data_IF_617376922465
#
_entry.id   IF_617376922465
#
_cell.length_a   1.000
_cell.length_b   1.000
_cell.length_c   1.000
_cell.angle_alpha   90.00
_cell.angle_beta   90.00
_cell.angle_gamma   90.00
#
_symmetry.space_group_name_H-M   'P 1'
#
loop_
_entity.id
_entity.type
_entity.pdbx_description
1 polymer ?
#
# COMPACT_ATOMS: atom_id res chain seq x y z
N UNK A 1 60.05 0.70 -43.73
CA UNK A 1 58.67 0.99 -43.01
C UNK A 1 59.02 2.35 -42.72
N UNK A 2 58.63 3.59 -44.22
CA UNK A 2 58.98 4.74 -43.62
C UNK A 2 58.89 5.18 -41.89
N UNK A 3 59.76 6.14 -41.88
CA UNK A 3 59.67 7.07 -40.46
C UNK A 3 58.12 7.10 -39.82
N UNK A 4 57.34 8.39 -40.77
CA UNK A 4 56.41 8.82 -40.85
C UNK A 4 55.24 7.19 -40.15
N UNK A 5 54.93 6.73 -41.01
CA UNK A 5 54.16 5.00 -40.41
C UNK A 5 54.49 4.53 -39.15
N UNK A 6 55.80 4.74 -38.44
CA UNK A 6 56.20 3.96 -37.55
C UNK A 6 55.92 5.31 -36.20
N UNK A 7 55.82 6.53 -35.98
CA UNK A 7 55.67 7.47 -35.49
C UNK A 7 53.57 7.28 -35.44
N UNK A 8 52.98 7.45 -36.35
CA UNK A 8 51.81 7.63 -36.62
C UNK A 8 50.80 6.26 -35.78
N UNK A 9 51.27 4.89 -36.19
CA UNK A 9 50.88 4.01 -35.55
C UNK A 9 51.31 3.83 -33.71
N UNK A 10 51.89 4.34 -33.48
CA UNK A 10 52.26 4.67 -32.34
C UNK A 10 51.40 5.65 -31.27
N UNK A 11 51.03 6.91 -32.12
CA UNK A 11 50.13 8.25 -31.64
C UNK A 11 48.76 6.99 -31.55
N UNK A 12 48.18 6.64 -32.62
CA UNK A 12 47.12 5.92 -32.78
C UNK A 12 47.45 4.45 -31.47
N UNK A 13 47.90 4.46 -31.29
CA UNK A 13 48.00 2.76 -30.11
C UNK A 13 47.56 3.90 -29.50
N UNK A 14 48.50 4.51 -28.44
CA UNK A 14 48.56 5.32 -27.61
C UNK A 14 46.92 6.15 -27.45
N UNK A 15 46.34 6.57 -28.41
CA UNK A 15 44.89 7.33 -28.09
C UNK A 15 43.71 6.13 -28.38
N UNK A 16 44.63 4.82 -28.96
CA UNK A 16 43.39 3.50 -28.77
C UNK A 16 43.58 3.27 -26.95
N UNK A 17 44.61 3.26 -26.37
CA UNK A 17 44.82 3.04 -25.02
C UNK A 17 44.11 4.00 -24.39
N UNK A 18 43.84 5.02 -24.61
CA UNK A 18 43.27 6.02 -23.29
C UNK A 18 42.14 5.97 -23.99
N UNK A 19 41.89 5.94 -25.02
CA UNK A 19 39.77 5.44 -25.18
C UNK A 19 39.54 4.30 -24.25
N UNK A 20 40.44 3.56 -24.73
CA UNK A 20 39.58 2.18 -23.87
C UNK A 20 39.66 2.22 -22.11
N UNK A 21 40.72 2.83 -21.61
CA UNK A 21 40.84 3.18 -19.92
C UNK A 21 39.59 4.11 -19.83
N UNK A 22 39.37 4.58 -20.52
CA UNK A 22 38.35 6.22 -20.54
C UNK A 22 37.01 5.71 -20.83
N UNK A 23 36.67 4.78 -21.62
CA UNK A 23 35.63 4.06 -21.49
C UNK A 23 35.11 2.58 -20.63
N UNK A 24 36.28 2.44 -20.03
CA UNK A 24 35.86 1.17 -19.20
C UNK A 24 36.02 1.77 -17.76
N UNK A 25 36.46 3.35 -17.32
CA UNK A 25 35.93 3.79 -16.35
C UNK A 25 34.95 4.83 -16.33
N UNK A 26 34.38 5.24 -17.16
CA UNK A 26 32.98 5.56 -16.98
C UNK A 26 31.66 4.34 -17.91
N UNK A 27 32.41 3.34 -17.90
CA UNK A 27 31.16 2.19 -17.69
C UNK A 27 30.69 1.90 -16.31
N UNK A 28 31.79 1.99 -15.86
CA UNK A 28 31.79 1.46 -14.24
C UNK A 28 31.42 2.15 -13.29
N UNK A 29 31.42 3.97 -13.90
CA UNK A 29 30.80 4.61 -13.32
C UNK A 29 29.15 4.89 -13.39
N UNK A 30 28.97 5.18 -14.89
CA UNK A 30 27.75 4.49 -15.63
C UNK A 30 26.81 3.59 -14.66
N UNK A 31 27.24 2.48 -14.56
CA UNK A 31 26.93 1.15 -14.12
C UNK A 31 26.55 1.68 -12.61
N UNK A 32 27.12 2.13 -11.58
CA UNK A 32 27.25 2.31 -10.25
C UNK A 32 25.95 3.20 -10.04
N UNK A 33 26.28 4.62 -11.05
CA UNK A 33 25.15 5.40 -10.90
C UNK A 33 23.77 4.65 -11.53
N UNK A 34 23.57 4.39 -12.22
CA UNK A 34 22.26 3.33 -12.80
C UNK A 34 21.56 2.72 -11.83
N UNK A 35 22.42 1.84 -11.17
CA UNK A 35 21.91 0.89 -9.94
C UNK A 35 21.64 1.78 -8.86
N UNK A 36 22.42 2.55 -8.49
CA UNK A 36 21.90 3.96 -7.67
C UNK A 36 20.69 4.26 -7.48
N UNK A 37 20.11 5.21 -9.12
CA UNK A 37 19.08 5.64 -9.23
C UNK A 37 18.11 4.39 -9.30
N UNK A 38 17.83 3.40 -9.96
CA UNK A 38 17.28 2.59 -9.54
C UNK A 38 16.94 2.04 -8.44
N UNK A 39 17.69 2.04 -7.32
CA UNK A 39 17.49 1.62 -6.24
C UNK A 39 16.43 2.79 -5.47
N UNK A 40 17.35 4.05 -5.48
CA UNK A 40 16.36 4.91 -4.92
C UNK A 40 14.74 5.43 -5.53
N UNK A 41 14.69 4.71 -6.78
CA UNK A 41 13.31 5.38 -7.20
C UNK A 41 13.00 4.08 -6.80
N UNK A 42 13.20 2.86 -6.44
CA UNK A 42 12.43 1.74 -6.13
C UNK A 42 12.09 1.87 -4.23
N UNK A 43 13.09 2.63 -3.50
CA UNK A 43 12.90 3.37 -2.24
C UNK A 43 11.95 4.04 -2.16
N UNK A 44 11.81 5.54 -3.07
CA UNK A 44 10.97 6.01 -2.61
C UNK A 44 9.68 5.46 -3.63
N UNK A 45 9.16 4.82 -4.60
CA UNK A 45 7.77 4.50 -4.86
C UNK A 45 7.42 3.03 -3.64
N UNK A 46 8.42 2.67 -2.94
CA UNK A 46 7.91 1.47 -1.61
C UNK A 46 7.13 2.92 -0.74
N UNK A 47 8.09 3.70 -0.73
CA UNK A 47 7.53 4.60 0.79
C UNK A 47 6.23 5.27 0.45
N UNK A 48 5.88 5.65 -0.92
CA UNK A 48 5.04 6.17 -1.33
C UNK A 48 3.91 5.75 -1.10
N UNK A 49 3.77 3.81 -1.81
CA UNK A 49 3.12 3.08 -1.55
C UNK A 49 2.82 2.63 0.16
N UNK A 50 3.41 2.66 0.92
CA UNK A 50 3.38 2.68 2.30
C UNK A 50 2.28 3.35 3.07
N UNK A 51 2.97 4.87 2.29
CA UNK A 51 2.03 6.13 2.89
C UNK A 51 0.86 5.90 2.43
N UNK A 52 0.59 5.11 1.23
CA UNK A 52 -1.02 5.42 0.05
C UNK A 52 -1.71 4.27 1.30
N UNK A 53 -1.15 3.29 1.63
CA UNK A 53 -1.95 2.26 2.44
C UNK A 53 -1.96 2.65 3.47
N UNK A 54 -1.45 3.44 4.17
CA UNK A 54 -2.15 4.03 5.74
C UNK A 54 -2.46 5.06 5.72
N UNK A 55 -2.46 6.05 4.48
CA UNK A 55 -3.70 6.26 4.76
C UNK A 55 -5.49 6.47 4.10
N UNK A 56 -4.99 5.00 3.57
CA UNK A 56 -6.05 4.21 2.92
C UNK A 56 -6.55 3.82 4.08
N UNK A 57 -6.12 2.69 4.95
CA UNK A 57 -6.73 2.07 6.19
C UNK A 57 -7.10 3.14 6.90
N UNK A 58 -5.69 4.51 7.64
CA UNK A 58 -6.64 5.22 8.14
C UNK A 58 -8.03 6.03 7.76
N UNK A 59 -8.27 5.96 6.39
CA UNK A 59 -9.73 6.73 6.05
C UNK A 59 -10.93 5.28 6.49
N UNK A 60 -10.54 4.46 6.09
CA UNK A 60 -11.38 2.95 6.38
C UNK A 60 -11.53 3.08 8.39
N UNK A 61 -10.82 3.32 8.79
CA UNK A 61 -10.80 3.42 10.17
C UNK A 61 -11.69 4.72 10.28
N UNK A 62 -11.87 5.66 9.96
CA UNK A 62 -12.22 7.37 10.13
C UNK A 62 -13.68 6.99 9.40
N UNK A 63 -14.02 6.21 8.51
CA UNK A 63 -15.31 6.05 7.89
C UNK A 63 -16.31 4.71 9.11
N UNK A 64 -15.57 3.70 9.71
CA UNK A 64 -15.61 2.53 10.96
C UNK A 64 -16.04 3.16 12.14
N UNK A 65 -15.19 4.20 12.38
CA UNK A 65 -15.31 5.06 14.04
C UNK A 65 -16.51 5.98 13.98
N UNK A 66 -16.65 6.78 12.72
CA UNK A 66 -18.06 7.38 12.33
C UNK A 66 -19.37 6.33 12.38
N UNK A 67 -19.31 5.59 11.84
CA UNK A 67 -20.23 4.48 11.94
C UNK A 67 -20.45 4.06 13.27
N UNK A 68 -19.65 3.70 13.83
CA UNK A 68 -19.22 3.49 15.48
C UNK A 68 -20.40 4.25 16.25
N UNK A 69 -20.01 5.85 16.37
CA UNK A 69 -20.58 6.68 16.78
C UNK A 69 -22.18 7.20 16.71
N UNK A 70 -22.44 6.71 15.30
CA UNK A 70 -23.87 6.61 15.14
C UNK A 70 -24.57 5.59 15.70
N UNK A 71 -23.97 3.98 15.57
CA UNK A 71 -24.73 3.42 16.41
C UNK A 71 -24.65 2.78 18.66
N UNK A 72 -23.80 4.14 18.50
CA UNK A 72 -23.73 4.17 20.17
C UNK A 72 -25.09 3.81 21.06
N UNK A 73 -26.35 4.40 19.97
CA UNK A 73 -27.32 4.59 20.65
C UNK A 73 -27.96 3.27 20.09
N UNK A 74 -27.64 2.36 19.52
CA UNK A 74 -28.63 1.24 19.36
C UNK A 74 -29.68 0.41 19.90
N UNK A 75 -29.77 0.55 21.29
CA UNK A 75 -30.65 0.07 21.98
C UNK A 75 -32.17 1.23 21.87
N UNK A 76 -31.61 2.15 21.17
CA UNK A 76 -32.97 3.63 21.04
C UNK A 76 -33.11 2.85 19.63
N UNK A 77 -32.12 2.27 19.02
CA UNK A 77 -32.72 2.47 17.45
C UNK A 77 -33.74 1.04 16.60
N UNK A 78 -33.95 1.38 16.10
CA UNK A 78 -34.79 0.25 15.15
C UNK A 78 -33.84 -0.35 14.14
N UNK A 79 -33.72 -2.09 13.78
CA UNK A 79 -33.24 -2.51 12.91
C UNK A 79 -33.00 -1.89 11.92
N UNK A 80 -34.18 -1.43 11.37
CA UNK A 80 -34.56 -0.81 10.31
C UNK A 80 -33.36 0.66 9.82
N UNK A 81 -33.44 1.78 10.97
CA UNK A 81 -32.25 2.55 10.87
C UNK A 81 -30.84 2.28 11.05
N UNK A 82 -30.17 0.62 11.90
CA UNK A 82 -29.16 0.47 12.05
C UNK A 82 -28.55 -0.07 11.01
N UNK A 83 -29.56 -0.75 10.03
CA UNK A 83 -29.15 -1.38 8.40
C UNK A 83 -29.16 0.01 7.66
N UNK A 84 -29.59 1.09 7.69
CA UNK A 84 -29.78 1.82 6.87
C UNK A 84 -28.32 3.06 7.31
N UNK A 85 -27.85 2.73 8.19
CA UNK A 85 -26.29 3.50 8.73
C UNK A 85 -25.35 2.27 8.15
N UNK A 86 -25.52 1.40 8.84
CA UNK A 86 -24.63 0.24 7.71
C UNK A 86 -24.55 -0.06 6.17
N UNK A 87 -25.78 0.48 5.66
CA UNK A 87 -25.70 0.51 4.23
C UNK A 87 -24.95 1.85 3.65
N UNK A 88 -24.95 2.73 4.70
CA UNK A 88 -24.50 4.09 4.10
C UNK A 88 -22.74 3.79 4.45
N UNK A 89 -22.40 2.98 5.35
CA UNK A 89 -21.39 2.75 5.70
C UNK A 89 -20.34 1.81 4.66
N UNK A 90 -21.30 1.31 4.47
CA UNK A 90 -20.37 0.16 3.03
C UNK A 90 -20.34 1.05 1.94
N UNK A 91 -21.14 1.86 1.81
CA UNK A 91 -20.82 3.14 0.53
C UNK A 91 -19.78 3.77 0.88
N UNK A 92 -19.83 4.29 1.42
CA UNK A 92 -18.67 5.13 2.24
C UNK A 92 -17.20 4.54 2.39
N UNK A 93 -17.52 3.64 3.21
CA UNK A 93 -15.78 2.78 2.84
C UNK A 93 -15.52 1.54 1.63
N UNK A 94 -16.62 2.02 0.52
CA UNK A 94 -16.68 0.94 -0.65
C UNK A 94 -16.06 -0.16 0.05
N UNK A 95 -16.56 -0.73 1.14
CA UNK A 95 -16.05 -2.38 1.52
C UNK A 95 -17.31 -2.82 0.79
N UNK A 96 -17.35 -4.20 1.12
CA UNK A 96 -17.86 -5.45 0.85
C UNK A 96 -19.71 -5.23 1.10
N UNK A 97 -19.36 -5.58 3.07
CA UNK A 97 -20.66 -5.53 3.18
C UNK A 97 -19.79 -4.80 5.13
N UNK A 98 -20.99 -4.14 5.46
CA UNK A 98 -20.81 -3.39 7.05
C UNK A 98 -22.19 -4.22 7.75
N UNK A 99 -21.46 -4.10 8.99
CA UNK A 99 -22.20 -5.57 9.98
C UNK A 99 -22.07 -4.99 11.07
N UNK A 100 -22.61 -5.34 12.28
CA UNK A 100 -22.93 -4.67 13.78
C UNK A 100 -23.27 -6.13 14.37
N UNK A 101 -22.57 -6.53 15.38
CA UNK A 101 -22.87 -7.51 16.39
C UNK A 101 -23.46 -6.60 18.16
N UNK A 102 -24.21 -6.93 18.18
CA UNK A 102 -24.90 -6.85 20.00
C UNK A 102 -24.32 -7.94 20.97
N UNK A 103 -23.87 -7.07 21.71
CA UNK A 103 -23.18 -7.81 22.81
C UNK A 103 -24.35 -8.88 23.86
N UNK A 104 -25.31 -7.48 23.93
CA UNK A 104 -26.19 -8.65 25.20
C UNK A 104 -27.34 -9.51 24.18
N UNK A 105 -27.69 -9.59 22.92
CA UNK A 105 -28.46 -10.83 22.67
C UNK A 105 -27.35 -11.31 21.20
N UNK A 106 -26.10 -11.65 21.11
CA UNK A 106 -25.59 -12.50 20.02
C UNK A 106 -26.01 -12.06 19.04
N UNK A 107 -27.00 -11.52 18.53
CA UNK A 107 -26.87 -11.00 16.97
C UNK A 107 -26.54 -9.93 16.37
N UNK A 108 -26.40 -10.56 15.08
CA UNK A 108 -25.66 -9.76 14.02
C UNK A 108 -26.91 -9.53 13.15
N UNK A 109 -26.17 -7.97 12.53
CA UNK A 109 -27.30 -7.31 11.80
C UNK A 109 -26.17 -6.97 10.65
N UNK A 110 -26.45 -7.46 9.27
CA UNK A 110 -25.94 -6.85 7.87
C UNK A 110 -26.51 -5.74 7.70
N UNK A 111 -25.84 -4.69 6.91
CA UNK A 111 -26.20 -3.96 5.66
C UNK A 111 -27.01 -4.45 4.73
N UNK A 112 -26.49 -5.77 4.43
CA UNK A 112 -26.99 -6.38 2.66
C UNK A 112 -28.26 -7.06 3.35
N UNK A 113 -29.15 -7.74 2.70
CA UNK A 113 -30.20 -8.45 2.97
C UNK A 113 -29.54 -10.28 3.55
N UNK A 114 -28.84 -10.42 3.84
CA UNK A 114 -28.42 -11.60 4.33
C UNK A 114 -28.22 -11.80 5.68
N UNK A 115 -28.85 -13.41 6.05
CA UNK A 115 -29.33 -13.89 7.07
C UNK A 115 -28.21 -14.12 8.05
N UNK A 116 -28.25 -13.81 9.23
CA UNK A 116 -26.88 -14.21 10.14
C UNK A 116 -27.07 -15.80 10.62
N UNK A 117 -25.81 -16.14 10.06
CA UNK A 117 -25.59 -17.27 10.61
C UNK A 117 -25.12 -17.58 11.87
N UNK A 118 -23.85 -17.06 12.23
CA UNK A 118 -23.00 -16.55 13.30
C UNK A 118 -22.69 -15.96 14.13
N UNK A 119 -22.78 -16.47 15.30
CA UNK A 119 -22.21 -15.65 16.63
C UNK A 119 -21.35 -14.69 16.02
N UNK A 120 -21.42 -13.36 16.19
CA UNK A 120 -20.18 -12.19 16.36
C UNK A 120 -18.88 -12.44 17.86
N UNK A 121 -19.60 -12.76 18.94
CA UNK A 121 -18.77 -13.24 19.57
C UNK A 121 -17.42 -14.09 19.33
N UNK A 122 -17.60 -14.72 18.54
CA UNK A 122 -16.54 -15.58 18.62
C UNK A 122 -15.65 -15.69 17.32
N UNK A 123 -15.76 -14.44 16.78
CA UNK A 123 -15.00 -14.07 15.42
C UNK A 123 -13.82 -13.14 15.89
N UNK A 124 -12.61 -13.58 15.15
CA UNK A 124 -11.29 -12.74 15.03
C UNK A 124 -11.87 -10.93 15.07
N UNK A 125 -12.48 -10.61 14.58
CA UNK A 125 -12.47 -9.38 14.41
C UNK A 125 -13.36 -8.87 15.79
N UNK A 126 -13.94 -9.57 16.70
CA UNK A 126 -14.69 -9.37 17.46
C UNK A 126 -14.02 -9.45 18.83
N UNK A 127 -13.09 -10.48 18.70
CA UNK A 127 -12.45 -10.94 20.14
C UNK A 127 -10.90 -10.07 20.20
N UNK A 128 -10.84 -9.63 18.65
CA UNK A 128 -9.46 -8.61 18.54
C UNK A 128 -9.67 -7.07 19.18
N UNK A 129 -10.81 -6.83 19.14
CA UNK A 129 -11.35 -5.50 19.78
C UNK A 129 -11.51 -5.53 21.05
N UNK A 130 -12.31 -6.46 21.90
CA UNK A 130 -12.43 -6.19 23.18
C UNK A 130 -11.32 -6.84 24.09
N UNK A 131 -10.07 -7.44 23.10
CA UNK A 131 -8.79 -7.44 24.23
C UNK A 131 -7.49 -5.85 23.90
N UNK A 132 -8.66 -4.91 23.25
CA UNK A 132 -7.88 -3.44 23.08
C UNK A 132 -8.10 -2.72 23.93
#
# INVERSE_FOLDING_TARGET
>A
MHFKTKVTLIISLLICISLTAFGVVSYIDTKKNSITQVETNLKMASRSLTDYIDLWVLSKKNSLSSAARMLSDIENMSEAQAKAILQETTKASEGRDSFLGIESSGIMIYGSNTIPKVDPRTRPWYVMENNR
#
